data_IF_774923784964
#
_entry.id   IF_774923784964
#
_cell.length_a   1.000
_cell.length_b   1.000
_cell.length_c   1.000
_cell.angle_alpha   90.00
_cell.angle_beta   90.00
_cell.angle_gamma   90.00
#
_symmetry.space_group_name_H-M   'P 1'
#
loop_
_entity.id
_entity.type
_entity.pdbx_description
1 polymer ?
#
# COMPACT_ATOMS: atom_id res chain seq x y z
N UNK A 1 8.25 -15.54 -0.04
CA UNK A 1 8.83 -14.22 -0.06
C UNK A 1 10.39 -13.91 -0.24
N UNK A 2 11.12 -14.63 0.82
CA UNK A 2 12.55 -14.20 0.88
C UNK A 2 13.13 -14.88 -1.01
N UNK A 3 13.05 -16.08 -1.47
CA UNK A 3 13.73 -15.84 -2.78
C UNK A 3 13.03 -15.18 -3.87
N UNK A 4 11.93 -14.05 -3.61
CA UNK A 4 11.94 -12.81 -4.12
C UNK A 4 12.66 -11.26 -3.40
N UNK A 5 13.47 -11.66 -2.40
CA UNK A 5 13.70 -10.63 -1.88
C UNK A 5 13.01 -9.65 -0.97
N UNK A 6 11.54 -10.59 -1.11
CA UNK A 6 10.69 -9.56 0.11
C UNK A 6 10.96 -10.55 1.84
N UNK A 7 11.22 -9.79 2.67
CA UNK A 7 11.30 -10.28 4.21
C UNK A 7 10.76 -9.99 5.09
N UNK A 8 10.25 -8.27 4.96
CA UNK A 8 9.49 -7.57 6.15
C UNK A 8 8.01 -8.43 6.20
N UNK A 9 7.48 -8.89 6.61
CA UNK A 9 6.13 -9.64 7.28
C UNK A 9 5.52 -9.03 8.23
N UNK A 10 4.35 -8.21 7.89
CA UNK A 10 3.29 -8.08 8.82
C UNK A 10 2.31 -9.18 8.99
N UNK A 11 1.92 -9.33 10.29
CA UNK A 11 0.33 -10.70 10.29
C UNK A 11 -0.18 -9.20 11.65
N UNK A 12 -1.36 -8.72 10.94
CA UNK A 12 -2.36 -8.22 11.57
C UNK A 12 -3.60 -9.38 12.01
N UNK A 13 -3.85 -9.26 13.61
CA UNK A 13 -5.04 -9.75 14.59
C UNK A 13 -5.25 -11.00 13.62
N UNK A 14 -4.08 -11.98 14.14
CA UNK A 14 -3.94 -13.58 14.15
C UNK A 14 -5.05 -14.21 15.00
N UNK A 15 -5.60 -14.91 14.32
CA UNK A 15 -6.61 -15.66 15.32
C UNK A 15 -6.26 -17.15 16.17
N UNK A 16 -5.14 -17.57 15.53
CA UNK A 16 -3.88 -18.53 16.44
C UNK A 16 -3.19 -18.48 15.15
N UNK A 17 -1.74 -18.92 16.02
CA UNK A 17 -0.51 -19.47 15.14
C UNK A 17 -0.37 -20.29 15.71
N UNK A 18 0.27 -20.96 14.89
CA UNK A 18 1.21 -22.44 15.56
C UNK A 18 2.50 -22.20 14.80
N UNK A 19 3.20 -21.35 15.62
CA UNK A 19 4.60 -21.11 14.84
C UNK A 19 5.39 -22.39 14.72
N UNK A 20 5.19 -23.48 15.38
CA UNK A 20 6.22 -24.36 14.94
C UNK A 20 5.55 -25.07 13.98
N UNK A 21 4.83 -25.35 13.41
CA UNK A 21 3.96 -25.96 12.30
C UNK A 21 4.84 -24.70 10.66
N UNK A 22 4.41 -23.85 11.34
CA UNK A 22 4.48 -22.62 10.03
C UNK A 22 6.23 -22.28 10.28
N UNK A 23 7.12 -23.55 11.25
CA UNK A 23 8.85 -23.08 10.70
C UNK A 23 9.19 -24.22 9.91
N UNK A 24 8.16 -25.31 10.44
CA UNK A 24 7.90 -26.28 8.98
C UNK A 24 7.55 -26.25 7.43
N UNK A 25 7.11 -25.57 7.71
CA UNK A 25 6.74 -24.77 6.24
C UNK A 25 7.13 -24.05 5.82
N UNK A 26 8.28 -23.36 6.32
CA UNK A 26 9.31 -22.53 5.61
C UNK A 26 10.78 -22.67 5.62
N UNK A 27 11.06 -23.57 5.31
CA UNK A 27 12.69 -24.32 5.54
C UNK A 27 13.62 -23.49 4.52
N UNK A 28 14.76 -22.74 4.70
CA UNK A 28 15.39 -21.26 4.94
C UNK A 28 14.83 -20.34 4.53
N UNK A 29 13.36 -20.46 5.06
CA UNK A 29 13.00 -18.76 5.00
C UNK A 29 12.41 -18.37 7.15
N UNK A 30 13.33 -19.43 7.66
CA UNK A 30 12.78 -19.16 9.36
C UNK A 30 12.53 -17.36 9.69
N UNK A 31 13.82 -16.93 9.47
CA UNK A 31 14.22 -15.68 9.71
C UNK A 31 13.51 -14.61 9.16
N UNK A 32 12.64 -14.95 8.28
CA UNK A 32 11.62 -13.98 7.67
C UNK A 32 9.60 -14.48 8.92
N UNK A 33 9.75 -15.70 9.29
CA UNK A 33 8.74 -15.84 10.35
C UNK A 33 9.59 -15.43 11.72
N UNK A 34 10.33 -15.78 12.04
CA UNK A 34 11.17 -14.64 13.46
C UNK A 34 11.16 -13.18 13.44
N UNK A 35 11.55 -12.68 12.48
CA UNK A 35 11.06 -11.19 12.53
C UNK A 35 9.89 -10.72 12.10
N UNK A 36 8.85 -11.42 11.81
CA UNK A 36 7.80 -10.92 11.40
C UNK A 36 7.26 -10.07 12.83
N UNK A 37 6.83 -8.71 12.34
CA UNK A 37 5.55 -8.01 13.16
C UNK A 37 4.22 -8.63 13.20
N UNK A 38 3.63 -8.40 14.71
CA UNK A 38 2.14 -8.98 15.05
C UNK A 38 1.67 -7.11 15.57
N UNK A 39 0.68 -6.99 14.44
CA UNK A 39 -0.20 -5.38 14.59
C UNK A 39 -1.69 -5.86 14.81
N UNK A 40 -1.86 -4.96 15.29
CA UNK A 40 -3.52 -5.64 16.41
C UNK A 40 -4.58 -4.89 14.65
N UNK A 41 -4.16 -3.79 14.15
CA UNK A 41 -4.91 -3.04 12.75
C UNK A 41 -4.17 -3.13 11.60
N UNK A 42 -4.67 -2.83 10.65
CA UNK A 42 -3.79 -2.92 9.17
C UNK A 42 -3.47 -1.44 9.12
N UNK A 43 -4.14 0.09 9.48
CA UNK A 43 -3.40 1.12 10.25
C UNK A 43 -2.00 0.79 10.61
N UNK A 44 -1.62 0.13 11.71
CA UNK A 44 -0.48 0.06 12.72
C UNK A 44 0.28 -0.60 11.02
N UNK A 45 0.02 -1.54 11.11
CA UNK A 45 0.84 -2.57 9.96
C UNK A 45 1.73 -2.01 8.86
N UNK A 46 0.54 -0.80 8.07
CA UNK A 46 1.28 0.07 6.99
C UNK A 46 1.25 1.76 7.44
N UNK A 47 1.78 1.31 8.81
CA UNK A 47 2.12 3.49 9.32
C UNK A 47 3.11 3.86 8.62
N UNK A 48 4.42 3.03 8.15
CA UNK A 48 5.60 3.42 7.77
C UNK A 48 5.48 3.44 6.23
N UNK A 49 4.66 2.88 5.39
CA UNK A 49 4.39 2.04 4.31
C UNK A 49 4.06 4.21 3.47
N UNK A 50 4.55 4.43 2.43
CA UNK A 50 4.55 5.30 1.25
C UNK A 50 3.24 4.92 0.38
N UNK A 51 3.00 3.98 -0.27
CA UNK A 51 2.02 3.12 -0.91
C UNK A 51 1.68 1.89 -0.20
N UNK A 52 0.19 1.35 -0.28
CA UNK A 52 -0.37 0.46 -0.04
C UNK A 52 -1.13 0.01 -1.10
N UNK A 53 -0.89 -1.38 -1.42
CA UNK A 53 -1.80 -1.89 -2.55
C UNK A 53 -2.67 -3.46 -1.57
N UNK A 54 -3.59 -3.28 -2.09
CA UNK A 54 -4.66 -4.66 -1.89
C UNK A 54 -4.86 -5.46 -2.97
N UNK A 55 -4.89 -6.54 -2.48
CA UNK A 55 -5.12 -7.74 -3.61
C UNK A 55 -6.93 -8.19 -3.39
N UNK A 56 -7.59 -8.30 -4.20
CA UNK A 56 -8.66 -8.70 -4.56
C UNK A 56 -9.09 -9.69 -5.66
N UNK A 57 -10.22 -10.38 -5.42
CA UNK A 57 -10.54 -11.59 -6.53
C UNK A 57 -11.96 -10.65 -7.28
N UNK A 58 -12.69 -9.87 -5.97
CA UNK A 58 -13.91 -9.06 -6.56
C UNK A 58 -13.72 -8.08 -7.50
N UNK A 59 -14.55 -7.76 -8.65
CA UNK A 59 -14.64 -6.59 -9.46
C UNK A 59 -15.18 -4.89 -8.14
N UNK A 60 -13.98 -4.57 -7.94
CA UNK A 60 -14.40 -2.96 -7.18
C UNK A 60 -13.91 -1.71 -8.03
N UNK A 61 -13.84 -2.08 -8.96
CA UNK A 61 -13.11 -1.28 -9.94
C UNK A 61 -13.45 0.58 -9.73
N UNK A 62 -14.94 0.88 -9.54
CA UNK A 62 -15.48 1.51 -9.18
C UNK A 62 -14.92 2.73 -8.23
N UNK A 63 -14.30 1.93 -7.15
CA UNK A 63 -13.91 2.94 -6.06
C UNK A 63 -12.31 3.12 -5.46
N UNK A 64 -11.56 2.51 -6.56
CA UNK A 64 -10.38 2.47 -6.36
C UNK A 64 -9.62 2.46 -7.67
N UNK A 65 -8.23 2.62 -8.15
CA UNK A 65 -7.74 2.30 -8.99
C UNK A 65 -6.86 1.10 -8.76
N UNK A 66 -7.09 0.10 -10.30
CA UNK A 66 -7.04 -1.15 -10.22
C UNK A 66 -6.14 -1.29 -10.74
N UNK A 67 -4.97 -2.34 -11.02
CA UNK A 67 -3.61 -3.16 -11.84
C UNK A 67 -3.75 -4.08 -11.74
N UNK A 68 -3.74 -4.75 -13.05
CA UNK A 68 -2.96 -6.62 -13.08
C UNK A 68 -1.29 -6.34 -12.35
N UNK A 69 -0.91 -7.69 -12.39
CA UNK A 69 0.10 -7.69 -11.59
C UNK A 69 1.39 -6.98 -12.52
N UNK A 70 1.75 -6.71 -13.88
CA UNK A 70 2.57 -6.11 -14.28
C UNK A 70 2.30 -4.49 -13.86
N UNK A 71 1.45 -4.18 -14.20
CA UNK A 71 1.20 -2.36 -13.93
C UNK A 71 1.67 -2.23 -12.71
N UNK A 72 0.78 -3.13 -11.44
CA UNK A 72 1.16 -3.01 -10.39
C UNK A 72 2.58 -2.81 -10.02
N UNK A 73 3.37 -3.70 -10.62
CA UNK A 73 4.65 -3.74 -10.33
C UNK A 73 5.48 -2.36 -11.02
N UNK A 74 5.42 -1.95 -12.13
CA UNK A 74 5.86 -0.95 -12.68
C UNK A 74 5.44 0.51 -11.60
N UNK A 75 4.41 0.52 -11.19
CA UNK A 75 3.62 1.30 -10.20
C UNK A 75 4.28 1.40 -8.84
N UNK A 76 4.41 0.92 -8.20
CA UNK A 76 5.04 0.19 -6.76
C UNK A 76 7.18 0.46 -6.64
N UNK A 77 7.72 0.17 -8.12
CA UNK A 77 8.87 0.13 -8.35
C UNK A 77 8.98 1.85 -8.77
N UNK A 78 7.73 2.54 -9.25
CA UNK A 78 8.55 3.79 -9.47
C UNK A 78 8.27 5.04 -8.17
N UNK A 79 7.63 4.31 -6.99
CA UNK A 79 7.23 4.67 -5.82
C UNK A 79 9.08 4.44 -5.29
N UNK A 80 9.00 3.17 -5.23
CA UNK A 80 10.67 2.84 -4.54
C UNK A 80 11.64 3.65 -5.25
N UNK A 81 11.98 4.08 -6.05
CA UNK A 81 12.70 4.67 -7.02
C UNK A 81 12.63 6.12 -6.72
N UNK A 82 11.39 6.98 -6.38
CA UNK A 82 11.26 8.34 -5.83
C UNK A 82 11.86 8.23 -4.70
N UNK A 83 11.89 7.66 -3.74
CA UNK A 83 13.02 7.70 -2.63
C UNK A 83 14.01 8.54 -2.61
N UNK A 84 14.22 9.97 -1.83
CA UNK A 84 15.51 10.26 -1.99
C UNK A 84 16.69 9.85 -1.42
N UNK A 85 16.83 8.46 -0.77
CA UNK A 85 17.67 7.69 -0.41
C UNK A 85 17.15 6.36 -0.53
N UNK A 86 17.92 5.29 -0.98
CA UNK A 86 17.79 3.83 -1.39
C UNK A 86 17.14 3.58 -0.17
N UNK A 87 15.94 3.10 -0.26
CA UNK A 87 15.22 2.08 0.72
C UNK A 87 14.20 3.32 2.08
N UNK A 88 14.22 4.43 1.49
CA UNK A 88 13.46 5.87 2.37
C UNK A 88 12.36 5.15 1.43
N UNK A 89 11.65 4.59 0.59
CA UNK A 89 10.31 4.57 0.24
C UNK A 89 9.73 3.13 0.54
N UNK A 90 8.75 2.78 0.70
CA UNK A 90 8.12 1.43 1.74
C UNK A 90 6.58 1.52 0.85
N UNK A 91 6.62 0.44 0.17
CA UNK A 91 5.66 -0.20 0.15
C UNK A 91 4.81 -1.61 0.63
N UNK A 92 3.32 -1.07 0.89
CA UNK A 92 2.73 -3.26 1.25
C UNK A 92 2.00 -3.36 0.49
N UNK A 93 1.82 -4.61 0.32
CA UNK A 93 0.75 -5.59 -0.04
C UNK A 93 0.25 -6.07 0.67
N UNK A 94 -1.65 -5.92 0.73
CA UNK A 94 -2.37 -6.36 1.79
C UNK A 94 -3.28 -7.99 0.77
N UNK A 95 -2.90 -9.24 1.51
CA UNK A 95 -3.52 -10.19 1.23
C UNK A 95 -4.38 -10.38 2.74
N UNK A 96 -5.78 -10.98 1.92
CA UNK A 96 -6.68 -11.31 2.55
C UNK A 96 -6.77 -12.63 3.42
N UNK A 97 -7.78 -13.37 4.00
CA UNK A 97 -8.07 -14.91 4.19
C UNK A 97 -8.43 -15.43 2.73
N UNK A 98 -8.40 -16.64 2.47
CA UNK A 98 -8.64 -17.04 1.28
C UNK A 98 -10.08 -17.33 1.54
N UNK A 99 -10.88 -17.24 2.33
CA UNK A 99 -12.30 -18.24 2.35
C UNK A 99 -12.76 -16.45 2.30
N UNK A 100 -12.65 -15.50 3.31
CA UNK A 100 -13.44 -13.86 3.11
C UNK A 100 -12.58 -12.85 2.22
N UNK A 101 -11.33 -13.69 1.69
CA UNK A 101 -10.80 -12.00 1.24
C UNK A 101 -10.52 -10.34 2.22
N UNK A 102 -10.15 -9.70 2.10
CA UNK A 102 -10.12 -8.38 2.36
C UNK A 102 -11.22 -7.36 2.79
N UNK A 103 -11.45 -7.52 3.85
CA UNK A 103 -12.79 -6.41 4.30
C UNK A 103 -12.76 -5.04 3.88
N UNK A 104 -13.86 -4.16 3.76
CA UNK A 104 -13.45 -3.11 3.64
C UNK A 104 -12.89 -1.83 4.69
N UNK A 105 -13.08 -2.33 5.75
CA UNK A 105 -12.23 -1.88 6.76
C UNK A 105 -10.65 -2.23 6.36
N UNK A 106 -9.93 -3.13 5.97
CA UNK A 106 -8.51 -2.87 5.71
C UNK A 106 -8.33 -2.35 4.21
N UNK A 107 -9.71 -2.87 3.28
CA UNK A 107 -9.29 -2.14 1.94
C UNK A 107 -9.51 -0.45 2.17
N UNK A 108 -9.99 0.27 3.21
CA UNK A 108 -9.71 1.80 3.37
C UNK A 108 -8.34 2.37 3.79
N UNK A 109 -7.52 1.29 3.63
CA UNK A 109 -5.80 1.76 4.15
C UNK A 109 -5.47 1.64 2.52
N UNK A 110 -6.00 1.21 1.47
CA UNK A 110 -5.29 1.15 -0.10
C UNK A 110 -5.44 2.03 -0.65
N UNK A 111 -4.11 2.17 -1.38
CA UNK A 111 -4.31 3.04 -2.56
C UNK A 111 -4.95 2.48 -4.00
N UNK A 112 -4.61 1.56 -3.91
CA UNK A 112 -4.68 0.85 -4.96
C UNK A 112 -4.92 -0.53 -5.25
N UNK A 113 -5.86 -1.54 -5.66
CA UNK A 113 -5.89 -2.86 -5.72
C UNK A 113 -5.26 -3.45 -6.64
N UNK A 114 -4.75 -4.54 -6.71
CA UNK A 114 -4.24 -5.78 -7.27
C UNK A 114 -5.10 -6.63 -7.67
N UNK A 115 -5.74 -6.98 -8.99
CA UNK A 115 -6.31 -8.02 -9.71
C UNK A 115 -5.51 -9.01 -10.23
N UNK A 116 -5.57 -10.44 -9.71
CA UNK A 116 -4.76 -11.33 -10.39
C UNK A 116 -5.62 -11.96 -11.15
N UNK A 117 -5.25 -11.94 -12.59
CA UNK A 117 -6.52 -12.40 -13.73
C UNK A 117 -6.69 -13.97 -13.32
N UNK A 118 -7.58 -14.81 -13.05
CA UNK A 118 -7.99 -16.24 -13.55
C UNK A 118 -9.36 -16.55 -14.15
N UNK A 119 -8.79 -17.74 -14.46
CA UNK A 119 -10.10 -18.16 -15.24
C UNK A 119 -11.75 -18.54 -14.65
N UNK A 120 -12.05 -19.72 -14.54
CA UNK A 120 -13.94 -19.58 -13.68
C UNK A 120 -13.46 -19.85 -11.89
N UNK A 121 -12.42 -19.84 -11.60
CA UNK A 121 -12.23 -19.75 -9.69
C UNK A 121 -11.29 -18.59 -9.48
N UNK A 122 -11.99 -17.73 -9.46
CA UNK A 122 -11.29 -15.97 -9.21
C UNK A 122 -10.74 -15.96 -7.81
N UNK A 123 -10.67 -17.11 -6.90
CA UNK A 123 -10.27 -17.23 -5.63
C UNK A 123 -8.58 -18.34 -5.91
N UNK A 124 -7.41 -17.45 -5.48
CA UNK A 124 -6.21 -17.95 -5.58
C UNK A 124 -5.82 -18.40 -3.94
N UNK A 125 -5.22 -19.71 -3.91
CA UNK A 125 -4.80 -20.03 -2.49
C UNK A 125 -3.88 -18.64 -2.17
N UNK A 126 -3.58 -18.16 -0.62
CA UNK A 126 -2.89 -16.99 -0.56
C UNK A 126 -1.38 -17.32 -0.80
N UNK A 127 -0.76 -18.56 -0.49
CA UNK A 127 0.84 -18.54 -0.88
C UNK A 127 0.88 -18.18 -1.96
N UNK A 128 -0.12 -18.88 -3.06
CA UNK A 128 0.04 -18.69 -4.64
C UNK A 128 0.08 -17.07 -5.09
N UNK A 129 -1.00 -16.28 -4.64
CA UNK A 129 -1.59 -15.33 -4.91
C UNK A 129 0.34 -14.27 -4.39
N UNK A 130 0.75 -14.57 -2.95
CA UNK A 130 1.85 -13.81 -2.74
C UNK A 130 3.23 -14.18 -3.70
N UNK A 131 3.20 -15.84 -3.79
CA UNK A 131 4.01 -16.16 -4.65
C UNK A 131 4.42 -15.30 -6.33
N UNK A 132 2.94 -15.20 -6.75
CA UNK A 132 3.15 -14.25 -7.75
C UNK A 132 2.94 -13.12 -7.57
N UNK A 133 2.88 -12.12 -6.56
CA UNK A 133 3.08 -10.88 -6.58
C UNK A 133 4.36 -10.31 -6.55
N UNK A 134 5.17 -11.51 -5.14
CA UNK A 134 6.87 -11.38 -5.36
C UNK A 134 7.36 -11.89 -6.16
N UNK A 135 7.00 -12.21 -7.45
CA UNK A 135 7.53 -12.46 -8.79
C UNK A 135 7.73 -11.33 -9.71
N UNK A 136 6.21 -11.24 -10.03
CA UNK A 136 6.33 -9.43 -10.78
C UNK A 136 7.13 -8.30 -9.90
N UNK A 137 7.21 -8.42 -8.70
CA UNK A 137 7.61 -7.41 -8.32
C UNK A 137 9.52 -7.15 -8.15
N UNK A 138 9.54 -8.71 -7.90
CA UNK A 138 11.44 -9.05 -7.81
C UNK A 138 11.60 -9.31 -9.76
N UNK A 139 10.80 -9.60 -10.51
CA UNK A 139 11.14 -9.21 -11.86
C UNK A 139 11.28 -8.02 -12.46
N UNK A 140 10.33 -7.04 -12.04
CA UNK A 140 10.54 -5.65 -12.09
C UNK A 140 11.47 -4.84 -11.78
N UNK A 141 12.10 -5.09 -10.68
CA UNK A 141 13.32 -5.05 -9.69
C UNK A 141 14.52 -4.80 -10.40
N UNK A 142 14.50 -6.38 -10.60
CA UNK A 142 15.68 -6.83 -11.39
C UNK A 142 15.57 -5.82 -12.62
N UNK A 143 14.74 -5.61 -13.88
CA UNK A 143 14.73 -5.47 -15.14
C UNK A 143 15.06 -3.54 -14.63
N UNK A 144 14.82 -2.98 -13.70
CA UNK A 144 15.25 -1.78 -13.24
C UNK A 144 16.75 -1.65 -12.64
N UNK A 145 17.25 -2.85 -12.65
CA UNK A 145 18.86 -2.85 -11.79
C UNK A 145 18.84 -2.52 -10.42
N UNK A 146 17.60 -2.38 -9.67
CA UNK A 146 17.51 -2.60 -8.06
C UNK A 146 17.87 -3.44 -7.64
N UNK A 147 17.59 -4.51 -7.93
CA UNK A 147 18.19 -5.98 -7.71
C UNK A 147 19.29 -6.47 -8.73
N UNK A 148 20.62 -6.84 -7.81
CA UNK A 148 21.42 -7.45 -8.26
C UNK A 148 21.62 -8.83 -8.51
N UNK A 149 22.45 -9.05 -9.64
CA UNK A 149 22.06 -9.82 -11.13
C UNK A 149 22.93 -11.43 -10.04
N UNK A 150 22.18 -12.35 -10.16
CA UNK A 150 22.91 -13.31 -9.49
C UNK A 150 24.81 -13.59 -10.42
N UNK A 151 25.71 -14.14 -9.89
CA UNK A 151 27.19 -14.08 -10.60
C UNK A 151 26.58 -15.17 -11.25
N UNK A 152 26.82 -14.76 -12.47
CA UNK A 152 26.76 -16.34 -13.58
C UNK A 152 25.24 -16.07 -14.31
N UNK A 153 24.97 -15.23 -14.11
CA UNK A 153 23.94 -14.77 -15.63
C UNK A 153 24.57 -13.68 -16.85
N UNK A 154 25.06 -14.26 -18.21
CA UNK A 154 25.19 -13.51 -18.78
C UNK A 154 24.25 -12.35 -19.38
N UNK A 155 24.69 -11.32 -19.78
CA UNK A 155 24.34 -10.37 -20.37
C UNK A 155 23.44 -11.00 -21.66
N UNK A 156 22.17 -11.15 -20.75
CA UNK A 156 21.20 -11.24 -22.53
C UNK A 156 20.29 -9.83 -22.76
N UNK A 157 21.01 -9.24 -23.62
CA UNK A 157 21.13 -7.92 -24.29
C UNK A 157 19.34 -7.71 -24.09
N UNK A 158 18.74 -7.25 -23.30
CA UNK A 158 17.25 -6.19 -23.37
C UNK A 158 17.53 -4.86 -23.49
N UNK A 159 17.19 -4.44 -24.44
CA UNK A 159 17.38 -2.93 -24.31
C UNK A 159 16.82 -2.26 -23.60
N UNK A 160 17.30 -1.36 -22.56
CA UNK A 160 16.89 -0.50 -21.59
C UNK A 160 16.21 0.63 -22.25
N UNK A 161 14.72 0.68 -22.18
CA UNK A 161 14.37 1.55 -22.61
C UNK A 161 14.28 3.09 -21.26
N UNK A 162 15.05 3.64 -21.26
CA UNK A 162 15.34 4.56 -20.45
C UNK A 162 13.93 5.55 -19.81
N UNK A 163 13.51 5.84 -18.68
CA UNK A 163 12.37 6.40 -18.76
C UNK A 163 11.96 7.44 -19.97
N UNK A 164 10.37 7.85 -20.33
CA UNK A 164 10.06 8.36 -20.97
C UNK A 164 10.79 10.00 -20.90
N UNK A 165 10.96 10.86 -21.60
CA UNK A 165 10.84 12.60 -21.03
C UNK A 165 9.59 12.81 -20.85
N UNK A 166 9.54 13.34 -19.67
CA UNK A 166 8.66 14.30 -19.31
C UNK A 166 7.58 14.04 -18.16
N UNK A 167 8.14 13.22 -16.90
CA UNK A 167 7.44 12.87 -15.90
C UNK A 167 8.18 13.55 -15.32
N UNK A 168 7.89 15.19 -14.38
CA UNK A 168 8.27 15.58 -13.23
C UNK A 168 8.27 14.75 -12.17
N UNK A 169 9.82 14.47 -11.64
CA UNK A 169 10.11 14.16 -10.48
C UNK A 169 9.02 14.09 -8.88
N UNK A 170 7.93 12.64 -9.47
CA UNK A 170 6.83 12.65 -8.63
C UNK A 170 7.32 12.90 -7.03
N UNK A 171 7.06 13.63 -6.55
CA UNK A 171 7.61 13.87 -5.15
C UNK A 171 7.07 12.47 -4.42
N UNK A 172 8.02 11.67 -3.45
CA UNK A 172 7.58 10.50 -2.80
C UNK A 172 6.46 10.84 -2.19
N UNK A 173 5.07 10.07 -2.29
CA UNK A 173 4.26 10.60 -1.79
C UNK A 173 4.18 9.94 0.21
N UNK A 174 3.79 10.42 1.26
CA UNK A 174 4.15 10.57 2.14
C UNK A 174 3.30 9.20 2.99
N UNK A 175 4.47 9.08 4.20
CA UNK A 175 3.79 7.66 4.95
C UNK A 175 2.52 7.64 4.79
N UNK A 176 1.59 6.32 5.05
CA UNK A 176 -0.17 6.26 4.89
C UNK A 176 -0.03 7.22 6.88
N UNK A 177 0.68 6.74 7.67
CA UNK A 177 0.88 7.53 9.11
C UNK A 177 0.07 8.94 8.98
N UNK A 178 1.07 9.54 7.89
CA UNK A 178 1.20 10.81 8.17
C UNK A 178 -0.51 11.47 7.50
N UNK A 179 -1.12 11.10 7.24
CA UNK A 179 -2.65 11.10 6.67
C UNK A 179 -2.95 11.15 7.34
N UNK A 180 -3.02 10.66 8.82
CA UNK A 180 -3.97 10.62 10.30
C UNK A 180 -4.65 11.85 10.52
N UNK A 181 -3.09 12.84 10.92
CA UNK A 181 -3.85 14.11 11.72
C UNK A 181 -4.80 15.10 10.12
N UNK A 182 -4.81 14.75 9.12
CA UNK A 182 -5.36 15.48 8.42
C UNK A 182 -6.54 14.89 8.05
N UNK A 183 -6.83 13.30 7.75
CA UNK A 183 -8.22 12.81 7.70
C UNK A 183 -8.71 13.64 9.47
N UNK A 184 -8.50 13.79 10.65
CA UNK A 184 -8.76 13.98 11.26
C UNK A 184 -9.21 15.81 11.44
N UNK A 185 -8.42 16.51 11.05
CA UNK A 185 -8.56 17.98 10.90
C UNK A 185 -9.61 18.00 9.32
N UNK A 186 -9.86 17.42 8.81
CA UNK A 186 -10.88 17.40 7.91
C UNK A 186 -12.05 17.30 8.65
N UNK A 187 -12.07 16.13 9.11
CA UNK A 187 -13.82 15.70 9.90
C UNK A 187 -14.03 16.96 10.54
N UNK A 188 -13.16 16.85 11.86
CA UNK A 188 -13.63 18.33 12.72
C UNK A 188 -13.92 19.36 11.61
N UNK A 189 -13.18 19.90 10.76
CA UNK A 189 -13.77 20.89 9.79
C UNK A 189 -15.57 20.97 9.26
N UNK A 190 -15.41 19.21 8.97
CA UNK A 190 -17.05 18.85 8.87
C UNK A 190 -17.92 18.95 9.69
N UNK A 191 -17.58 18.81 10.99
CA UNK A 191 -18.12 19.22 12.31
C UNK A 191 -18.76 20.36 12.43
N UNK A 192 -17.33 20.92 12.27
CA UNK A 192 -18.07 22.56 12.41
C UNK A 192 -19.04 23.22 11.68
N UNK A 193 -18.60 22.67 10.47
CA UNK A 193 -19.40 23.51 9.31
C UNK A 193 -20.75 22.22 9.48
N UNK A 194 -21.12 21.76 9.98
CA UNK A 194 -22.80 20.90 10.57
C UNK A 194 -22.75 20.26 9.31
N UNK A 195 -21.74 19.54 7.82
CA UNK A 195 -21.89 18.86 6.80
C UNK A 195 -22.52 17.21 7.78
N UNK A 196 -21.72 16.87 9.22
CA UNK A 196 -22.19 15.46 9.40
C UNK A 196 -23.84 15.28 9.62
N UNK A 197 -23.99 16.19 9.86
CA UNK A 197 -26.04 16.30 10.51
C UNK A 197 -26.20 15.82 9.26
N UNK A 198 -26.93 14.49 9.72
CA UNK A 198 -27.40 13.12 8.42
C UNK A 198 -27.09 12.45 7.87
N UNK A 199 -25.74 12.10 8.14
CA UNK A 199 -24.57 11.74 7.05
C UNK A 199 -24.07 10.62 8.40
N UNK A 200 -23.62 9.69 8.34
CA UNK A 200 -22.49 8.52 8.82
C UNK A 200 -21.48 8.84 8.78
N UNK A 201 -20.98 9.54 10.04
CA UNK A 201 -19.66 9.88 10.36
C UNK A 201 -18.66 9.04 9.36
N UNK A 202 -18.34 7.59 10.21
CA UNK A 202 -17.80 6.38 9.45
C UNK A 202 -17.57 6.81 8.21
N UNK A 203 -18.41 6.93 7.43
CA UNK A 203 -19.01 6.48 5.70
C UNK A 203 -18.12 8.19 5.26
N UNK A 204 -18.40 9.16 5.60
CA UNK A 204 -17.76 10.37 5.60
C UNK A 204 -16.08 10.07 5.51
N UNK A 205 -15.60 9.64 6.52
CA UNK A 205 -14.47 9.42 7.32
C UNK A 205 -13.58 8.59 6.52
N UNK A 206 -14.26 7.35 5.82
CA UNK A 206 -13.63 6.66 4.86
C UNK A 206 -13.82 7.19 3.48
N UNK A 207 -14.61 7.86 3.30
CA UNK A 207 -14.36 8.54 1.86
C UNK A 207 -13.06 9.40 1.73
N UNK A 208 -13.22 10.66 2.61
CA UNK A 208 -11.68 11.73 3.31
C UNK A 208 -10.68 11.10 2.70
N UNK A 209 -10.53 10.04 3.39
CA UNK A 209 -9.34 8.88 3.74
C UNK A 209 -8.70 8.66 1.82
N UNK A 210 -10.00 7.88 1.27
CA UNK A 210 -9.70 7.40 -0.19
C UNK A 210 -9.47 8.22 -1.27
N UNK A 211 -10.09 9.44 -0.60
CA UNK A 211 -9.48 11.10 -1.55
C UNK A 211 -8.15 11.46 -1.23
N UNK A 212 -7.55 11.36 0.02
CA UNK A 212 -6.10 11.85 0.15
C UNK A 212 -5.37 10.62 -0.04
N UNK A 213 -5.58 9.53 -0.14
CA UNK A 213 -4.56 8.41 -0.66
C UNK A 213 -4.69 8.20 -2.08
N UNK A 214 -6.14 8.29 -3.13
CA UNK A 214 -5.40 8.18 -4.36
C UNK A 214 -4.84 9.71 -4.82
N UNK A 215 -4.73 11.15 -3.96
CA UNK A 215 -3.72 12.12 -4.51
C UNK A 215 -2.40 11.82 -4.51
N UNK A 216 -2.04 10.77 -3.62
CA UNK A 216 -0.61 10.51 -3.16
C UNK A 216 0.47 11.49 -2.83
N UNK A 217 -0.47 12.43 -2.28
CA UNK A 217 0.15 13.58 -0.95
C UNK A 217 1.76 13.00 -0.91
N UNK A 218 2.48 14.35 -1.15
CA UNK A 218 3.89 14.46 -0.22
C UNK A 218 3.73 15.09 0.85
N UNK A 219 4.26 15.63 1.60
CA UNK A 219 4.99 15.96 3.05
C UNK A 219 4.21 17.43 2.99
N UNK A 220 4.88 18.04 1.73
CA UNK A 220 4.82 19.40 1.66
C UNK A 220 3.02 19.61 1.36
N UNK A 221 2.32 18.87 0.52
CA UNK A 221 1.10 19.11 0.15
C UNK A 221 0.01 18.58 1.57
N UNK A 222 0.48 17.77 2.58
CA UNK A 222 -0.27 17.47 3.55
C UNK A 222 0.12 19.13 4.96
N UNK A 223 1.56 19.28 4.61
CA UNK A 223 1.72 20.62 5.32
C UNK A 223 0.37 21.71 5.25
N UNK A 224 0.52 21.99 3.66
CA UNK A 224 -0.56 22.99 3.01
C UNK A 224 -1.71 22.41 3.53
N UNK A 225 -2.63 21.48 3.28
CA UNK A 225 -3.52 20.95 3.31
C UNK A 225 -4.43 21.43 5.13
N UNK A 226 -3.40 20.58 6.08
CA UNK A 226 -3.77 20.97 7.51
C UNK A 226 -3.48 22.26 7.75
N UNK A 227 -2.58 23.36 7.33
CA UNK A 227 -2.61 24.78 7.37
C UNK A 227 -3.97 25.61 6.81
N UNK A 228 -4.50 24.98 5.71
CA UNK A 228 -5.88 25.46 5.18
C UNK A 228 -7.25 25.06 6.04
N UNK A 229 -7.20 23.54 6.39
CA UNK A 229 -7.78 23.30 7.36
C UNK A 229 -8.07 23.90 8.75
N UNK A 230 -6.73 24.09 9.68
CA UNK A 230 -6.88 24.68 10.69
C UNK A 230 -7.17 26.21 10.28
N UNK A 231 -6.31 27.14 9.62
CA UNK A 231 -7.68 28.59 8.91
C UNK A 231 -8.86 28.40 9.20
N UNK A 232 -9.38 27.54 8.25
CA UNK A 232 -10.95 27.30 7.67
C UNK A 232 -11.49 27.18 9.86
N UNK A 233 -11.22 26.10 10.49
CA UNK A 233 -11.88 26.22 11.92
C UNK A 233 -11.53 27.14 12.45
N UNK A 234 -10.58 27.77 12.72
CA UNK A 234 -10.07 29.18 13.38
C UNK A 234 -11.58 30.26 12.80
N UNK A 235 -11.86 30.11 11.52
CA UNK A 235 -12.84 31.33 11.47
C UNK A 235 -14.08 30.94 11.58
N UNK A 236 -13.89 29.68 11.56
CA UNK A 236 -15.46 29.06 11.88
C UNK A 236 -16.17 29.28 13.32
N UNK A 237 -15.02 28.89 13.78
CA UNK A 237 -15.57 29.18 16.08
C UNK A 237 -15.11 30.73 16.61
N UNK A 238 -14.57 31.35 15.44
CA UNK A 238 -14.43 33.03 15.25
C UNK A 238 -15.11 33.75 14.69
N UNK A 239 -16.61 33.59 14.41
CA UNK A 239 -16.83 34.40 13.42
C UNK A 239 -16.62 35.97 13.56
N UNK A 240 -16.64 36.73 12.75
CA UNK A 240 -16.39 38.06 13.01
C UNK A 240 -18.00 39.06 12.45
#
# INVERSE_FOLDING_TARGET
>A
MKNMGVDDLAVVAPRALDMERARWMAPGATQVLDQARYCATVAEAVADCNKVYATTARDRHNRWPAFEPPGFAADAMSVIEGGVEPGAARIAVLFGPEDTGLGNDSLVHAHALIHIPTDVHASLNLAQAALLIGNVLFTEARARGLVARPAGEGKRGGRQRGPAPGASASAVPAPVGALEPLVGEWMESLELGTYLRGHEPILVEGTVRRILQRADLDQQEIAVLRGMFRKMRWKMENPG
#
